data_IF_185973712324
#
_entry.id   IF_185973712324
#
_cell.length_a   1.000
_cell.length_b   1.000
_cell.length_c   1.000
_cell.angle_alpha   90.00
_cell.angle_beta   90.00
_cell.angle_gamma   90.00
#
_symmetry.space_group_name_H-M   'P 1'
#
loop_
_entity.id
_entity.type
_entity.pdbx_description
1 polymer ?
#
# COMPACT_ATOMS: atom_id res chain seq x y z
N UNK A 1 -9.25 9.56 13.73
CA UNK A 1 -9.27 9.78 15.12
C UNK A 1 -7.91 9.95 16.14
N UNK A 2 -7.41 10.62 16.64
CA UNK A 2 -6.16 11.04 17.11
C UNK A 2 -6.22 9.79 18.82
N UNK A 3 -5.51 8.93 18.68
CA UNK A 3 -5.37 8.48 20.44
C UNK A 3 -4.07 9.22 20.90
N UNK A 4 -4.70 10.25 21.67
CA UNK A 4 -3.93 10.68 22.77
C UNK A 4 -3.76 8.94 24.18
N UNK A 5 -2.38 8.83 24.06
CA UNK A 5 -1.25 8.17 25.11
C UNK A 5 -1.12 9.66 26.43
N UNK A 6 -2.05 10.07 27.23
CA UNK A 6 -1.83 10.61 28.22
C UNK A 6 -0.18 10.40 29.25
N UNK A 7 0.38 10.43 29.43
CA UNK A 7 1.54 10.34 30.14
C UNK A 7 2.20 11.46 30.94
N UNK A 8 1.07 11.42 32.16
CA UNK A 8 1.27 12.95 33.08
C UNK A 8 2.01 12.21 34.59
N UNK A 9 2.61 12.65 34.72
CA UNK A 9 3.17 12.51 36.17
C UNK A 9 2.36 13.54 36.87
N UNK A 10 1.96 12.41 38.10
CA UNK A 10 1.26 13.17 39.30
C UNK A 10 2.40 13.78 40.44
N UNK A 11 2.19 15.28 40.46
CA UNK A 11 2.81 15.33 41.59
C UNK A 11 2.39 15.42 43.31
N UNK A 12 2.81 15.78 44.01
CA UNK A 12 2.87 15.23 45.66
C UNK A 12 1.59 16.58 46.31
N UNK A 13 1.64 17.45 45.65
CA UNK A 13 0.74 18.91 45.57
C UNK A 13 -0.91 18.59 45.01
N UNK A 14 -1.25 17.68 44.45
CA UNK A 14 -2.30 17.61 43.79
C UNK A 14 -2.85 18.34 42.42
N UNK A 15 -1.63 18.70 41.79
CA UNK A 15 -1.65 20.00 40.41
C UNK A 15 -1.10 19.20 39.04
N UNK A 16 -2.04 19.14 38.11
CA UNK A 16 -1.51 18.54 37.09
C UNK A 16 -0.98 19.55 36.02
N UNK A 17 0.38 19.12 35.88
CA UNK A 17 1.34 20.23 34.80
C UNK A 17 1.12 19.66 33.45
N UNK A 18 0.34 20.79 32.77
CA UNK A 18 0.26 20.55 31.49
C UNK A 18 1.22 21.64 30.60
N UNK A 19 2.15 20.66 30.59
CA UNK A 19 3.39 21.45 29.92
C UNK A 19 2.94 21.27 28.30
N UNK A 20 2.20 22.14 27.63
CA UNK A 20 2.07 22.39 26.06
C UNK A 20 3.45 21.69 25.87
N UNK A 21 3.68 20.37 25.71
CA UNK A 21 4.61 19.93 24.37
C UNK A 21 4.39 21.34 22.89
N UNK A 22 5.58 22.01 23.00
CA UNK A 22 5.13 22.66 21.91
C UNK A 22 6.04 21.96 20.95
N UNK A 23 5.68 20.65 20.21
CA UNK A 23 6.35 20.54 18.64
C UNK A 23 6.43 21.32 17.96
N UNK A 24 7.81 21.73 17.92
CA UNK A 24 8.43 22.54 16.75
C UNK A 24 8.95 21.79 15.58
N UNK A 25 8.36 20.13 15.49
CA UNK A 25 8.70 19.50 14.64
C UNK A 25 7.30 19.90 13.18
N UNK A 26 8.07 21.01 12.30
CA UNK A 26 6.98 20.32 11.29
C UNK A 26 6.85 19.41 10.70
N UNK A 27 5.46 18.42 11.00
CA UNK A 27 4.95 17.61 10.61
C UNK A 27 4.79 17.31 9.03
N UNK A 28 6.65 16.69 9.03
CA UNK A 28 7.07 16.68 7.32
C UNK A 28 5.94 15.34 6.65
N UNK A 29 5.21 16.00 5.88
CA UNK A 29 4.27 15.55 4.64
C UNK A 29 4.56 13.78 4.41
N UNK A 30 4.32 12.86 4.63
CA UNK A 30 4.92 11.55 3.89
C UNK A 30 4.36 11.35 2.80
N UNK A 31 5.12 11.71 1.69
CA UNK A 31 4.38 12.09 0.14
C UNK A 31 6.12 11.59 -0.51
N UNK A 32 5.76 11.35 -1.89
CA UNK A 32 6.38 11.20 -2.54
C UNK A 32 6.16 11.07 -4.09
N UNK A 33 6.98 11.29 -5.34
CA UNK A 33 7.28 11.37 -5.96
C UNK A 33 7.84 10.44 -6.98
N UNK A 34 7.35 9.48 -7.91
CA UNK A 34 8.32 8.93 -8.44
C UNK A 34 8.25 9.02 -10.20
N UNK A 35 9.13 9.23 -10.74
CA UNK A 35 8.61 9.21 -12.19
C UNK A 35 10.05 7.49 -12.79
N UNK A 36 9.34 6.91 -14.07
CA UNK A 36 10.41 5.85 -14.10
C UNK A 36 9.90 5.36 -15.84
N UNK A 37 11.05 5.79 -16.46
CA UNK A 37 11.11 5.37 -18.18
C UNK A 37 11.75 4.31 -18.27
N UNK A 38 11.27 3.32 -18.86
CA UNK A 38 11.80 2.01 -19.61
C UNK A 38 11.15 1.88 -21.34
N UNK A 39 11.69 0.81 -21.47
CA UNK A 39 11.50 0.61 -23.12
C UNK A 39 9.92 -0.10 -23.41
N UNK A 40 9.27 -0.40 -22.63
CA UNK A 40 8.21 -1.02 -22.50
C UNK A 40 7.35 -0.08 -21.38
N UNK A 41 7.53 0.77 -20.88
CA UNK A 41 6.47 1.35 -19.57
C UNK A 41 7.53 2.97 -19.64
N UNK A 42 6.37 3.85 -18.98
CA UNK A 42 6.80 5.06 -18.61
C UNK A 42 5.55 5.48 -17.16
N UNK A 43 6.03 5.54 -16.78
CA UNK A 43 4.98 5.95 -15.19
C UNK A 43 5.52 6.66 -14.35
N UNK A 44 4.10 7.43 -13.92
CA UNK A 44 4.32 8.95 -12.98
C UNK A 44 3.36 8.28 -12.00
N UNK A 45 4.30 8.21 -10.99
CA UNK A 45 3.26 8.01 -9.56
C UNK A 45 3.34 9.06 -8.09
N UNK A 46 2.74 9.91 -7.70
CA UNK A 46 2.64 10.81 -6.65
C UNK A 46 1.88 9.86 -5.49
N UNK A 47 2.78 9.75 -4.01
CA UNK A 47 1.74 9.18 -3.19
C UNK A 47 1.93 9.87 -1.88
N UNK A 48 0.71 9.97 -1.10
CA UNK A 48 0.84 10.91 0.25
C UNK A 48 0.18 9.75 1.60
N UNK A 49 0.79 9.23 2.29
CA UNK A 49 0.07 8.34 3.06
C UNK A 49 -0.35 9.50 4.57
N UNK A 50 -0.20 10.47 4.53
CA UNK A 50 -1.12 11.14 5.61
C UNK A 50 -2.27 11.82 4.62
N UNK A 51 -3.06 11.05 3.10
CA UNK A 51 -3.95 11.58 2.86
C UNK A 51 -5.19 11.58 3.01
N UNK A 52 -6.57 11.31 2.09
CA UNK A 52 -7.57 11.34 2.27
C UNK A 52 -8.57 10.44 2.17
N UNK A 53 -7.82 9.62 0.99
CA UNK A 53 -8.19 8.13 0.54
C UNK A 53 -8.72 8.66 -0.97
N UNK A 54 -7.93 9.61 -1.98
CA UNK A 54 -8.38 9.73 -3.34
C UNK A 54 -7.35 9.14 -4.10
N UNK A 55 -8.42 8.51 -5.21
CA UNK A 55 -6.99 7.78 -6.40
C UNK A 55 -7.78 8.40 -7.54
N UNK A 56 -6.74 8.94 -8.40
CA UNK A 56 -7.07 9.44 -9.52
C UNK A 56 -5.47 8.64 -10.24
N UNK A 57 -6.08 6.93 -10.76
CA UNK A 57 -5.54 6.03 -11.71
C UNK A 57 -6.07 5.90 -13.24
N UNK A 58 -4.75 5.78 -13.60
CA UNK A 58 -4.83 5.46 -15.32
C UNK A 58 -3.80 4.40 -15.47
N UNK A 59 -3.99 3.11 -15.79
CA UNK A 59 -2.99 2.33 -15.97
C UNK A 59 -3.26 1.46 -17.59
N UNK A 60 -4.20 1.89 -18.14
CA UNK A 60 -4.86 1.00 -19.01
C UNK A 60 -5.57 -0.18 -18.60
N UNK A 61 -5.66 -0.50 -17.74
CA UNK A 61 -6.31 -2.38 -17.06
C UNK A 61 -7.32 -1.53 -16.28
N UNK A 62 -8.37 -1.81 -16.48
CA UNK A 62 -9.49 -1.50 -15.46
C UNK A 62 -9.59 -2.23 -14.34
N UNK A 63 -9.36 -3.47 -14.03
CA UNK A 63 -9.68 -4.00 -12.93
C UNK A 63 -8.45 -3.72 -12.00
N UNK A 64 -7.55 -3.51 -12.37
CA UNK A 64 -6.48 -2.97 -12.03
C UNK A 64 -6.33 -1.34 -11.38
N UNK A 65 -6.67 -0.81 -12.27
CA UNK A 65 -7.18 0.99 -12.01
C UNK A 65 -8.08 0.75 -10.73
N UNK A 66 -9.39 0.03 -10.53
CA UNK A 66 -10.38 -0.27 -9.25
C UNK A 66 -9.57 -1.21 -8.14
N UNK A 67 -8.18 -1.58 -7.89
CA UNK A 67 -7.62 -2.37 -7.27
C UNK A 67 -6.87 -0.87 -6.60
N UNK A 68 -6.14 -0.35 -7.20
CA UNK A 68 -5.39 0.30 -6.57
C UNK A 68 -6.11 1.73 -5.99
N UNK A 69 -7.52 2.08 -6.52
CA UNK A 69 -8.35 3.22 -6.21
C UNK A 69 -8.62 2.36 -4.94
N UNK A 70 -9.33 1.10 -4.66
CA UNK A 70 -9.60 0.54 -3.39
C UNK A 70 -7.98 0.76 -2.31
N UNK A 71 -7.14 0.27 -2.86
CA UNK A 71 -6.18 0.74 -1.88
C UNK A 71 -5.72 1.98 -1.27
N UNK A 72 -6.11 2.72 -2.25
CA UNK A 72 -6.13 4.24 -1.88
C UNK A 72 -6.78 4.47 -0.76
N UNK A 73 -8.20 4.55 -1.42
CA UNK A 73 -9.33 4.75 -0.61
C UNK A 73 -9.43 4.04 1.11
N UNK A 74 -9.21 2.61 1.07
CA UNK A 74 -9.12 2.09 1.89
C UNK A 74 -7.96 2.46 2.92
N UNK A 75 -6.82 2.66 2.56
CA UNK A 75 -5.78 3.34 3.43
C UNK A 75 -5.97 4.32 3.93
N UNK A 76 -6.87 5.73 3.25
CA UNK A 76 -6.78 6.57 3.15
C UNK A 76 -5.51 7.64 3.00
N UNK A 77 -5.10 6.31 1.65
CA UNK A 77 -3.89 7.72 1.11
C UNK A 77 -4.41 8.46 -0.16
N UNK A 78 -3.12 9.12 -0.70
CA UNK A 78 -3.96 9.73 -2.00
C UNK A 78 -2.86 9.44 -2.35
N UNK A 79 -3.36 8.86 -3.60
CA UNK A 79 -2.48 8.11 -4.94
C UNK A 79 -2.64 8.83 -6.27
N UNK A 80 -1.78 9.02 -7.32
CA UNK A 80 -1.81 9.67 -8.44
C UNK A 80 -1.16 8.18 -8.91
N UNK A 81 -1.77 7.98 -9.97
CA UNK A 81 -1.09 7.04 -11.03
C UNK A 81 -1.18 7.49 -12.72
N UNK A 82 0.21 7.41 -13.09
CA UNK A 82 -0.38 7.04 -15.12
C UNK A 82 0.66 6.50 -15.15
N UNK A 83 0.41 5.11 -16.49
CA UNK A 83 1.05 4.18 -16.77
C UNK A 83 0.40 4.48 -18.38
N UNK A 84 1.86 4.76 -18.93
CA UNK A 84 1.55 4.28 -20.70
C UNK A 84 2.94 3.21 -20.84
N UNK A 85 2.13 2.44 -20.50
CA UNK A 85 2.72 0.44 -21.10
C UNK A 85 2.58 -0.23 -22.27
N UNK A 86 3.37 -1.51 -22.50
CA UNK A 86 2.97 -1.67 -24.07
C UNK A 86 1.55 -2.99 -24.01
N UNK A 87 0.93 -2.49 -23.38
CA UNK A 87 -0.62 -3.73 -23.31
C UNK A 87 -0.79 -4.28 -24.24
N UNK A 88 0.04 -4.03 -25.77
CA UNK A 88 -0.44 -5.05 -26.68
C UNK A 88 0.75 -6.38 -26.82
N UNK A 89 1.62 -6.13 -25.72
CA UNK A 89 2.20 -7.28 -25.60
C UNK A 89 1.60 -8.14 -24.60
N UNK A 90 1.57 -7.57 -23.11
CA UNK A 90 -0.16 -8.11 -22.35
C UNK A 90 0.17 -6.86 -20.99
N UNK A 91 -0.23 -7.07 -19.94
CA UNK A 91 0.28 -6.53 -18.94
C UNK A 91 1.03 -6.22 -17.34
N UNK A 92 1.82 -7.85 -18.24
CA UNK A 92 2.80 -7.79 -17.18
C UNK A 92 3.76 -6.58 -17.07
N UNK A 93 4.53 -6.29 -17.94
CA UNK A 93 5.54 -4.77 -17.58
C UNK A 93 4.84 -3.97 -16.93
N UNK A 94 3.44 -3.55 -17.38
CA UNK A 94 2.29 -2.13 -16.59
C UNK A 94 2.56 -2.48 -15.14
N UNK A 95 1.97 -4.09 -14.70
CA UNK A 95 1.54 -3.86 -13.45
C UNK A 95 3.08 -4.22 -12.63
N UNK A 96 3.90 -4.82 -12.90
CA UNK A 96 5.35 -4.96 -11.83
C UNK A 96 5.94 -3.91 -12.11
N UNK A 97 6.06 -2.84 -13.30
CA UNK A 97 6.85 -1.51 -12.88
C UNK A 97 5.85 -0.81 -11.96
N UNK A 98 5.07 -0.44 -11.97
CA UNK A 98 4.04 -0.20 -11.30
C UNK A 98 4.01 -0.64 -9.30
N UNK A 99 4.49 -1.85 -9.57
CA UNK A 99 4.56 -2.47 -8.24
C UNK A 99 5.91 -1.61 -7.91
N UNK A 100 6.89 -1.79 -8.67
CA UNK A 100 8.40 -1.36 -8.30
C UNK A 100 7.99 0.11 -7.78
N UNK A 101 7.46 0.66 -9.05
CA UNK A 101 7.16 2.64 -8.30
C UNK A 101 6.82 3.18 -7.10
N UNK A 102 5.63 2.15 -6.60
CA UNK A 102 4.87 2.18 -5.51
C UNK A 102 5.59 1.76 -4.21
N UNK A 103 6.58 0.74 -4.52
CA UNK A 103 7.10 0.13 -3.29
C UNK A 103 8.35 1.54 -3.55
N UNK A 104 8.74 1.99 -4.10
CA UNK A 104 10.08 2.96 -4.15
C UNK A 104 9.34 4.17 -3.58
N UNK A 105 8.18 4.43 -3.68
CA UNK A 105 7.72 5.80 -2.59
C UNK A 105 7.07 5.50 -2.39
N UNK A 106 6.50 4.48 -1.35
CA UNK A 106 6.18 4.20 0.23
C UNK A 106 7.51 4.14 0.76
N UNK A 107 8.73 3.42 0.17
CA UNK A 107 9.85 4.07 0.57
C UNK A 107 10.29 5.15 1.09
N UNK A 108 10.32 5.68 0.42
CA UNK A 108 10.72 7.14 -0.27
C UNK A 108 9.78 8.37 1.06
N UNK A 109 8.20 7.74 0.81
CA UNK A 109 7.23 8.72 1.94
C UNK A 109 7.56 8.01 3.37
N UNK A 110 8.29 6.96 3.99
CA UNK A 110 7.99 6.54 5.71
C UNK A 110 9.83 7.20 5.67
N UNK A 111 10.17 7.59 4.89
CA UNK A 111 11.87 8.03 5.51
C UNK A 111 12.74 7.24 5.98
N UNK A 112 13.15 7.68 7.51
CA UNK A 112 13.75 7.36 8.15
C UNK A 112 13.07 6.67 9.37
N UNK A 113 11.20 6.60 8.84
CA UNK A 113 10.70 5.64 9.81
C UNK A 113 10.40 5.49 11.34
N UNK A 114 11.25 7.28 11.51
CA UNK A 114 10.78 7.99 13.15
C UNK A 114 9.14 7.85 13.49
N UNK A 115 8.71 7.45 14.38
CA UNK A 115 7.41 7.84 15.21
C UNK A 115 6.60 6.58 15.11
N UNK A 116 6.82 5.54 13.80
CA UNK A 116 5.95 5.09 12.90
C UNK A 116 5.70 3.45 13.07
N UNK A 117 4.86 2.73 13.12
CA UNK A 117 4.68 1.64 14.01
C UNK A 117 5.58 0.50 12.80
N UNK A 118 6.35 0.08 13.23
CA UNK A 118 6.95 -1.07 12.54
C UNK A 118 6.24 -2.04 11.87
N UNK A 119 5.34 -2.48 12.83
CA UNK A 119 4.21 -3.45 12.69
C UNK A 119 2.92 -3.44 12.27
N UNK A 120 2.18 -3.73 11.40
CA UNK A 120 0.91 -3.44 10.90
C UNK A 120 0.33 -4.93 10.29
N UNK A 121 -1.50 -5.31 10.34
CA UNK A 121 -1.56 -5.89 10.19
C UNK A 121 -3.20 -5.94 9.71
N UNK A 122 -4.26 -6.31 8.69
CA UNK A 122 -5.11 -6.26 8.98
C UNK A 122 -6.02 -7.90 8.54
N UNK A 123 -7.09 -8.22 8.96
CA UNK A 123 -7.66 -9.57 8.28
C UNK A 123 -9.38 -8.69 7.88
N UNK A 124 -9.42 -8.72 6.34
CA UNK A 124 -10.33 -8.02 5.82
C UNK A 124 -11.58 -9.18 5.06
N UNK A 125 -12.57 -8.87 5.67
CA UNK A 125 -13.80 -9.78 4.66
C UNK A 125 -14.14 -9.37 3.17
N UNK A 126 -14.58 -9.55 2.56
CA UNK A 126 -15.34 -9.19 0.96
C UNK A 126 -16.13 -10.71 0.56
N UNK A 127 -17.32 -10.18 1.15
CA UNK A 127 -18.46 -11.24 1.21
C UNK A 127 -17.77 -12.29 1.54
N UNK A 128 -17.24 -13.09 0.54
CA UNK A 128 -17.36 -14.76 1.31
C UNK A 128 -15.66 -14.92 1.31
N UNK A 129 -14.83 -14.11 0.91
CA UNK A 129 -13.46 -13.99 0.91
C UNK A 129 -12.93 -13.60 2.40
N UNK A 130 -12.10 -14.28 2.78
CA UNK A 130 -11.32 -13.86 3.78
C UNK A 130 -9.95 -13.72 4.28
N UNK A 131 -8.99 -11.98 4.18
CA UNK A 131 -7.74 -12.14 3.91
C UNK A 131 -7.03 -11.51 4.84
N UNK A 132 -5.87 -12.25 5.38
CA UNK A 132 -5.18 -11.64 5.56
C UNK A 132 -3.50 -11.08 5.32
N UNK A 133 -3.26 -9.73 5.84
CA UNK A 133 -2.44 -9.00 5.51
C UNK A 133 -1.69 -8.54 6.41
N UNK A 134 0.11 -9.08 6.72
CA UNK A 134 1.00 -8.70 7.52
C UNK A 134 1.61 -7.61 7.27
N UNK A 135 2.68 -6.78 7.82
CA UNK A 135 3.42 -5.87 7.49
C UNK A 135 4.52 -5.58 7.77
N UNK A 136 6.09 -5.82 8.30
CA UNK A 136 6.90 -5.44 8.43
C UNK A 136 7.95 -4.65 7.60
N UNK A 137 7.93 -3.10 8.04
CA UNK A 137 8.81 -2.10 7.85
C UNK A 137 10.05 -2.31 7.94
N UNK A 138 10.79 -3.15 8.35
CA UNK A 138 11.96 -3.00 8.60
C UNK A 138 13.12 -2.88 7.72
N UNK A 139 13.02 -2.98 6.90
CA UNK A 139 14.01 -2.64 5.68
C UNK A 139 14.36 -4.03 5.01
N UNK A 140 14.11 -4.84 5.08
CA UNK A 140 14.50 -6.31 4.89
C UNK A 140 13.27 -6.98 4.43
N UNK A 141 13.46 -7.18 2.69
CA UNK A 141 12.32 -7.33 1.76
C UNK A 141 12.16 -9.03 2.06
N UNK A 142 10.82 -9.35 1.92
CA UNK A 142 10.22 -10.71 2.27
C UNK A 142 8.49 -10.47 1.54
N UNK A 143 8.30 -11.32 0.36
CA UNK A 143 7.55 -12.00 0.15
C UNK A 143 7.13 -13.45 0.36
N UNK A 144 5.40 -13.67 1.35
CA UNK A 144 4.84 -14.43 1.67
C UNK A 144 3.65 -14.36 0.83
N UNK A 145 3.32 -15.04 -0.11
CA UNK A 145 2.17 -15.27 -0.94
C UNK A 145 1.20 -16.32 -0.86
N UNK A 146 0.08 -16.55 0.06
CA UNK A 146 -0.22 -17.61 0.36
C UNK A 146 -1.74 -17.99 -0.64
N UNK A 147 -2.20 -17.25 -1.72
CA UNK A 147 -3.15 -17.23 -2.46
C UNK A 147 -3.42 -18.15 -3.36
N UNK A 148 -4.48 -18.97 -4.04
CA UNK A 148 -4.56 -19.59 -5.08
C UNK A 148 -5.69 -18.87 -6.05
N UNK A 149 -5.45 -18.26 -6.79
CA UNK A 149 -6.36 -17.90 -7.77
C UNK A 149 -6.62 -18.72 -8.68
N UNK A 150 -8.13 -19.33 -9.07
CA UNK A 150 -8.75 -20.26 -9.48
C UNK A 150 -8.51 -19.90 -11.22
N UNK A 151 -9.12 -18.27 -11.34
CA UNK A 151 -9.06 -17.93 -12.62
C UNK A 151 -8.00 -17.33 -13.53
N UNK A 152 -7.75 -17.63 -14.95
CA UNK A 152 -6.62 -17.16 -15.16
C UNK A 152 -6.73 -15.58 -15.43
N UNK A 153 -8.05 -15.17 -15.84
CA UNK A 153 -8.08 -13.34 -15.64
C UNK A 153 -9.04 -13.00 -14.82
N UNK A 154 -9.26 -11.58 -14.53
CA UNK A 154 -10.18 -10.89 -13.91
C UNK A 154 -10.21 -9.82 -14.54
N UNK A 155 -11.37 -9.35 -15.25
CA UNK A 155 -11.72 -8.34 -16.47
C UNK A 155 -10.01 -8.36 -17.59
N UNK A 156 -9.65 -7.75 -17.42
CA UNK A 156 -8.23 -7.76 -18.53
C UNK A 156 -6.94 -7.97 -17.56
N UNK A 157 -6.89 -8.15 -16.43
CA UNK A 157 -6.15 -8.44 -15.99
C UNK A 157 -5.93 -9.72 -15.36
N UNK A 158 -4.36 -10.47 -15.58
CA UNK A 158 -3.86 -11.66 -15.53
C UNK A 158 -3.67 -11.96 -14.02
N UNK A 159 -4.66 -13.30 -13.52
CA UNK A 159 -4.30 -13.54 -11.89
C UNK A 159 -2.83 -13.61 -11.45
N UNK A 160 -1.72 -14.07 -12.26
CA UNK A 160 -0.78 -14.59 -12.06
C UNK A 160 0.48 -13.19 -11.59
N UNK A 161 -0.08 -12.00 -11.72
CA UNK A 161 0.27 -10.59 -12.30
C UNK A 161 0.21 -9.98 -11.00
N UNK A 162 -0.90 -10.65 -9.70
CA UNK A 162 -1.17 -10.41 -8.61
C UNK A 162 0.28 -10.25 -7.45
N UNK A 163 1.10 -11.59 -8.11
CA UNK A 163 2.23 -11.88 -7.27
C UNK A 163 2.95 -11.08 -7.38
N UNK A 164 3.18 -10.86 -8.65
CA UNK A 164 4.47 -9.79 -9.13
C UNK A 164 4.21 -8.67 -8.80
N UNK A 165 3.17 -7.86 -8.83
CA UNK A 165 2.75 -6.78 -8.16
C UNK A 165 3.27 -6.53 -6.48
N UNK A 166 2.69 -7.35 -5.93
CA UNK A 166 3.11 -7.45 -4.62
C UNK A 166 4.63 -7.99 -3.84
N UNK A 167 5.32 -9.05 -5.05
CA UNK A 167 6.68 -9.04 -4.71
C UNK A 167 7.33 -7.59 -5.43
N UNK A 168 7.13 -6.92 -6.53
CA UNK A 168 7.61 -5.85 -6.52
C UNK A 168 7.52 -4.85 -5.78
N UNK A 169 6.08 -4.29 -5.66
CA UNK A 169 6.21 -3.55 -4.27
C UNK A 169 7.09 -3.98 -2.96
N UNK A 170 7.17 -5.27 -2.25
CA UNK A 170 7.47 -5.71 -1.06
C UNK A 170 8.74 -5.55 -1.07
N UNK A 171 9.49 -6.16 -2.55
CA UNK A 171 10.89 -5.71 -2.72
C UNK A 171 11.57 -4.03 -2.77
N UNK A 172 10.47 -3.80 -3.15
CA UNK A 172 10.75 -2.39 -3.68
C UNK A 172 11.05 -1.18 -2.65
N UNK A 173 9.72 -1.69 -1.66
CA UNK A 173 9.55 -0.58 0.05
C UNK A 173 10.64 -1.25 0.85
N UNK A 174 11.42 -2.17 0.12
CA UNK A 174 11.90 -2.87 1.59
C UNK A 174 11.72 -3.57 2.75
N UNK A 175 10.14 -4.42 2.26
CA UNK A 175 9.40 -4.60 4.08
C UNK A 175 9.23 -5.94 3.36
N UNK A 176 8.96 -6.60 4.55
CA UNK A 176 8.39 -7.76 4.72
C UNK A 176 6.75 -7.94 4.58
N UNK A 177 6.13 -8.44 3.78
CA UNK A 177 4.84 -8.26 3.02
C UNK A 177 4.19 -10.41 3.24
N UNK A 178 3.14 -10.43 3.93
CA UNK A 178 2.51 -11.85 4.37
C UNK A 178 1.16 -11.03 3.75
N UNK A 179 0.46 -12.29 2.48
CA UNK A 179 -0.81 -12.49 1.99
C UNK A 179 -1.22 -13.62 2.33
N UNK A 180 -2.39 -13.97 2.59
CA UNK A 180 -2.82 -15.10 2.95
C UNK A 180 -4.53 -14.88 2.86
N UNK A 181 -5.02 -16.06 1.67
CA UNK A 181 -6.23 -16.29 1.73
C UNK A 181 -6.42 -17.13 2.68
N UNK A 182 -7.21 -17.14 3.64
CA UNK A 182 -8.21 -17.38 4.51
C UNK A 182 -9.08 -18.68 4.24
N UNK A 183 -10.59 -17.78 3.26
CA UNK A 183 -11.36 -18.57 2.94
C UNK A 183 -11.68 -17.43 1.45
N UNK A 184 -12.10 -17.90 0.64
CA UNK A 184 -13.32 -17.33 -0.67
C UNK A 184 -12.80 -18.26 -1.83
N UNK A 185 -14.01 -17.94 -2.95
CA UNK A 185 -13.98 -18.62 -3.87
C UNK A 185 -13.66 -17.59 -5.30
N UNK A 186 -14.43 -16.38 -5.20
CA UNK A 186 -14.85 -15.86 -6.28
C UNK A 186 -12.93 -14.66 -6.26
N UNK A 187 -12.53 -14.96 -6.98
CA UNK A 187 -10.90 -13.79 -7.79
C UNK A 187 -10.85 -12.79 -7.33
N UNK A 188 -12.08 -12.15 -7.84
CA UNK A 188 -12.69 -10.39 -8.01
C UNK A 188 -12.48 -10.20 -6.29
N UNK A 189 -13.16 -10.81 -5.60
CA UNK A 189 -13.51 -10.58 -4.16
C UNK A 189 -11.96 -11.24 -3.15
N UNK A 190 -11.41 -11.88 -4.07
CA UNK A 190 -10.11 -12.26 -2.92
C UNK A 190 -9.09 -11.16 -3.04
N UNK A 191 -8.65 -11.08 -4.58
CA UNK A 191 -7.93 -10.50 -5.11
C UNK A 191 -8.31 -8.52 -4.48
N UNK A 192 -9.39 -8.12 -4.17
CA UNK A 192 -10.01 -6.83 -3.90
C UNK A 192 -9.83 -7.01 -2.39
N UNK A 193 -9.86 -8.03 -1.63
CA UNK A 193 -9.60 -7.75 -0.20
C UNK A 193 -8.34 -7.92 0.34
N UNK A 194 -6.96 -8.38 -1.45
CA UNK A 194 -5.62 -8.17 -0.88
C UNK A 194 -5.34 -6.44 -0.98
N UNK A 195 -5.99 -5.85 -1.51
CA UNK A 195 -5.67 -4.53 -2.11
C UNK A 195 -6.37 -3.46 -0.86
N UNK A 196 -7.35 -3.64 -0.07
CA UNK A 196 -7.91 -3.20 0.76
C UNK A 196 -7.33 -3.07 2.24
#
# INVERSE_FOLDING_TARGET
KNGFSCSGEYRMDGSFNTEKFIDTGADMERTASIERNTKETKIVLELNLDGTGKGDISTGIGFFDHMLEGFARHGFFDLKVRIDGDLQVDGHHSVEDCGIVLGRAIREAVGDKKGMKRFGQCILPMDEALVLCAIDVGGRPWLNYDAKLTAERVGYLETELIHEFFYAVSYSAGMNLHIKVLDGQNNHHIIEAMFK
#
